data_IF_964290200989
#
_entry.id   IF_964290200989
#
_cell.length_a   1.000
_cell.length_b   1.000
_cell.length_c   1.000
_cell.angle_alpha   90.00
_cell.angle_beta   90.00
_cell.angle_gamma   90.00
#
_symmetry.space_group_name_H-M   'P 1'
#
loop_
_entity.id
_entity.type
_entity.pdbx_description
1 polymer ?
#
# COMPACT_ATOMS: atom_id res chain seq x y z
N UNK A 1 0.90 -20.40 4.19
CA UNK A 1 0.12 -18.92 3.79
C UNK A 1 1.19 -17.80 5.07
N UNK A 2 1.71 -17.05 4.21
CA UNK A 2 2.81 -15.92 4.75
C UNK A 2 2.19 -15.11 4.93
N UNK A 3 1.41 -14.53 6.21
CA UNK A 3 1.21 -13.15 6.54
C UNK A 3 2.55 -12.18 6.75
N UNK A 4 2.60 -11.06 5.84
CA UNK A 4 3.95 -9.95 5.86
C UNK A 4 2.86 -8.82 7.19
N UNK A 5 3.66 -8.85 8.24
CA UNK A 5 3.65 -7.48 8.90
C UNK A 5 4.57 -6.34 8.16
N UNK A 6 4.13 -5.17 8.39
CA UNK A 6 4.39 -3.86 7.79
C UNK A 6 4.02 -3.06 8.82
N UNK A 7 6.00 -2.45 8.82
CA UNK A 7 4.93 -1.36 10.44
C UNK A 7 4.15 -0.46 9.55
N UNK A 8 3.18 0.55 10.57
CA UNK A 8 2.65 1.52 9.86
C UNK A 8 2.66 2.51 9.17
N UNK A 9 3.41 3.64 10.12
CA UNK A 9 4.71 4.43 9.52
C UNK A 9 5.22 4.80 8.75
N UNK A 10 5.84 3.33 8.60
CA UNK A 10 7.28 3.20 7.49
C UNK A 10 6.24 3.10 6.37
N UNK A 11 4.59 2.20 6.19
CA UNK A 11 4.20 2.05 4.82
C UNK A 11 3.58 3.83 4.83
N UNK A 12 3.36 4.65 5.33
CA UNK A 12 2.56 5.76 5.02
C UNK A 12 3.66 6.94 4.72
N UNK A 13 4.96 6.85 5.61
CA UNK A 13 6.40 6.96 5.16
C UNK A 13 6.07 7.14 3.78
N UNK A 14 6.74 5.57 3.08
CA UNK A 14 7.07 5.62 1.75
C UNK A 14 6.03 5.78 0.88
N UNK A 15 4.61 5.61 1.21
CA UNK A 15 3.84 5.80 0.00
C UNK A 15 3.51 7.34 -0.04
N UNK A 16 4.01 8.06 0.79
CA UNK A 16 3.87 9.63 0.40
C UNK A 16 5.63 9.91 -0.23
N UNK A 17 6.86 9.47 0.23
CA UNK A 17 7.84 9.63 -0.49
C UNK A 17 8.01 8.60 -1.98
N UNK A 18 7.41 7.77 -1.98
CA UNK A 18 7.73 6.57 -3.04
C UNK A 18 6.18 6.56 -3.85
N UNK A 19 5.21 7.55 -3.41
CA UNK A 19 4.01 6.62 -3.96
C UNK A 19 3.94 6.99 -5.73
N UNK A 20 4.71 7.81 -6.13
CA UNK A 20 4.90 8.11 -7.49
C UNK A 20 5.40 7.03 -8.29
N UNK A 21 6.26 6.07 -7.60
CA UNK A 21 6.66 4.79 -8.07
C UNK A 21 6.40 3.73 -8.07
N UNK A 22 5.35 3.40 -6.95
CA UNK A 22 3.93 2.72 -7.04
C UNK A 22 4.88 1.36 -5.87
N UNK A 23 5.77 1.56 -4.96
CA UNK A 23 7.01 1.13 -4.69
C UNK A 23 5.95 -0.37 -3.65
N UNK A 24 4.91 1.04 -2.65
CA UNK A 24 4.24 0.78 -1.62
C UNK A 24 2.99 -0.34 -1.81
N UNK A 25 3.14 -0.51 -3.28
CA UNK A 25 2.24 -1.80 -3.75
C UNK A 25 2.76 -3.05 -4.05
N UNK A 26 4.36 -3.01 -4.10
CA UNK A 26 5.21 -4.17 -3.68
C UNK A 26 5.27 -4.46 -2.48
N UNK A 27 5.16 -3.57 -1.62
CA UNK A 27 5.11 -4.38 -0.05
C UNK A 27 3.83 -5.06 0.01
N UNK A 28 2.62 -4.84 -0.32
CA UNK A 28 1.74 -5.51 -0.44
C UNK A 28 1.72 -7.17 -1.29
N UNK A 29 2.77 -7.25 -2.24
CA UNK A 29 2.94 -8.34 -2.85
C UNK A 29 1.84 -8.34 -3.86
N UNK A 30 1.85 -7.14 -4.18
CA UNK A 30 0.29 -7.15 -5.65
C UNK A 30 1.32 -6.85 -6.76
N UNK A 31 2.78 -7.12 -7.51
CA UNK A 31 3.43 -6.70 -8.35
C UNK A 31 2.65 -6.54 -9.49
N UNK A 32 1.86 -7.21 -10.13
CA UNK A 32 0.95 -7.32 -11.05
C UNK A 32 0.47 -6.17 -11.45
N UNK A 33 0.04 -5.32 -9.92
CA UNK A 33 -1.47 -4.26 -10.06
C UNK A 33 -0.62 -3.20 -9.89
N UNK A 34 1.04 -2.98 -9.40
CA UNK A 34 2.00 -2.35 -9.13
C UNK A 34 2.77 -1.92 -10.45
N UNK A 35 3.10 -3.01 -11.21
CA UNK A 35 2.74 -3.13 -12.88
C UNK A 35 1.89 -2.02 -13.61
N UNK A 36 0.59 -2.87 -13.55
CA UNK A 36 0.00 -2.37 -14.43
C UNK A 36 -0.61 -0.17 -13.73
N UNK A 37 -0.21 0.03 -12.95
CA UNK A 37 0.02 1.49 -12.31
C UNK A 37 1.30 1.91 -13.00
N UNK A 38 2.35 1.56 -13.07
CA UNK A 38 3.59 1.87 -13.89
C UNK A 38 3.39 2.35 -15.08
N UNK A 39 2.35 1.59 -15.83
CA UNK A 39 2.00 1.53 -17.19
C UNK A 39 0.71 2.65 -17.47
N UNK A 40 0.02 2.42 -16.56
CA UNK A 40 -1.25 3.58 -16.35
C UNK A 40 -1.38 4.99 -15.45
N UNK A 41 0.22 5.27 -14.91
CA UNK A 41 0.24 6.57 -14.85
C UNK A 41 0.28 7.50 -15.37
N UNK A 42 1.23 7.45 -16.69
CA UNK A 42 1.30 8.05 -17.52
C UNK A 42 -0.45 8.65 -18.49
N UNK A 43 -1.14 7.20 -18.33
CA UNK A 43 -2.51 7.86 -18.41
C UNK A 43 -3.49 8.73 -17.22
N UNK A 44 -2.71 8.98 -16.03
CA UNK A 44 -3.53 9.30 -15.08
C UNK A 44 -3.29 10.35 -14.56
N UNK A 45 -1.93 10.91 -15.12
CA UNK A 45 -1.49 12.21 -14.41
C UNK A 45 -0.61 11.99 -13.07
N UNK A 46 -0.41 10.55 -12.61
CA UNK A 46 0.17 10.54 -11.47
C UNK A 46 -1.17 11.04 -10.46
N UNK A 47 -2.37 10.60 -10.54
CA UNK A 47 -3.29 10.54 -9.48
C UNK A 47 -3.57 9.36 -8.43
N UNK A 48 -2.97 8.40 -8.61
CA UNK A 48 -3.19 7.38 -8.43
C UNK A 48 -2.64 7.19 -6.94
N UNK A 49 -1.34 8.15 -6.68
CA UNK A 49 -0.80 7.94 -5.03
C UNK A 49 -1.48 8.66 -4.50
N UNK A 50 -1.93 9.51 -4.73
CA UNK A 50 -3.05 10.25 -3.76
C UNK A 50 -3.97 9.48 -3.57
N UNK A 51 -4.74 8.58 -4.39
CA UNK A 51 -5.78 7.31 -3.48
C UNK A 51 -5.20 6.64 -2.33
N UNK A 52 -4.17 5.63 -2.90
CA UNK A 52 -3.77 4.82 -2.19
C UNK A 52 -3.11 5.74 -0.66
N UNK A 53 -2.45 7.01 -0.54
CA UNK A 53 -1.97 7.40 0.51
C UNK A 53 -3.41 7.76 1.67
N UNK A 54 -4.49 8.38 0.73
CA UNK A 54 -5.40 8.32 1.55
C UNK A 54 -6.05 7.13 1.54
N UNK A 55 -5.93 5.99 1.11
CA UNK A 55 -6.21 4.33 2.29
C UNK A 55 -5.55 4.23 2.86
N UNK A 56 -4.27 4.54 2.90
CA UNK A 56 -3.15 4.43 4.06
C UNK A 56 -3.27 4.89 5.14
N UNK A 57 -3.38 6.26 4.98
CA UNK A 57 -4.18 6.86 6.34
C UNK A 57 -5.48 6.33 6.95
N UNK A 58 -6.55 5.81 6.17
CA UNK A 58 -8.08 5.39 6.71
C UNK A 58 -7.55 4.43 7.51
N UNK A 59 -7.14 3.44 6.61
CA UNK A 59 -6.50 2.35 7.26
C UNK A 59 -5.63 2.88 8.82
N UNK A 60 -4.95 3.56 8.54
CA UNK A 60 -4.11 3.54 10.06
C UNK A 60 -5.13 4.21 11.04
N UNK A 61 -6.05 4.99 10.96
CA UNK A 61 -7.48 5.19 11.91
C UNK A 61 -7.65 4.06 12.11
N UNK A 62 -8.18 2.75 11.15
CA UNK A 62 -9.19 1.89 11.87
C UNK A 62 -8.19 0.55 12.34
N UNK A 63 -7.15 0.47 12.00
CA UNK A 63 -6.22 -0.62 12.78
C UNK A 63 -5.41 -0.06 13.89
N UNK A 64 -6.21 -1.20 14.67
CA UNK A 64 -5.95 -1.40 16.38
C UNK A 64 -4.71 -2.23 16.67
N UNK A 65 -3.33 -1.51 16.38
CA UNK A 65 -2.14 -1.90 16.61
C UNK A 65 -1.23 -1.17 16.11
N UNK A 66 0.35 -1.38 15.95
CA UNK A 66 1.20 -0.96 15.50
C UNK A 66 1.67 -1.04 14.53
N UNK A 67 1.48 -2.26 13.49
CA UNK A 67 1.70 -3.20 12.15
C UNK A 67 0.67 -3.05 11.49
N UNK A 68 0.56 -3.34 9.98
CA UNK A 68 -0.67 -3.63 8.76
C UNK A 68 0.02 -5.09 8.47
N UNK A 69 -0.53 -5.75 8.61
CA UNK A 69 -0.55 -7.24 8.12
C UNK A 69 -1.21 -7.20 6.74
N UNK A 70 -0.65 -8.11 6.06
CA UNK A 70 -0.72 -8.39 4.34
C UNK A 70 -1.21 -9.64 4.70
N UNK A 71 -2.40 -10.32 3.70
CA UNK A 71 -2.10 -11.47 3.49
C UNK A 71 -1.34 -12.01 1.95
N UNK A 72 -0.48 -13.53 1.62
CA UNK A 72 -0.09 -13.48 0.09
C UNK A 72 -0.75 -12.61 -0.83
N UNK A 73 -1.99 -12.24 -0.79
CA UNK A 73 -2.96 -11.66 -2.00
C UNK A 73 -2.79 -10.22 -2.03
N UNK A 74 -2.26 -9.56 -0.69
CA UNK A 74 -2.08 -8.11 -0.64
C UNK A 74 -3.44 -7.50 0.36
N UNK A 75 -4.43 -8.60 0.71
CA UNK A 75 -5.17 -8.08 1.21
C UNK A 75 -5.03 -7.50 2.89
N UNK A 76 -6.06 -6.63 3.14
CA UNK A 76 -5.67 -6.10 4.50
C UNK A 76 -5.92 -7.18 5.64
N UNK A 77 -5.47 -7.51 5.99
CA UNK A 77 -5.33 -8.69 7.40
C UNK A 77 -5.80 -7.65 8.87
N UNK A 78 -6.63 -8.21 9.36
CA UNK A 78 -7.24 -7.59 10.57
C UNK A 78 -6.28 -8.88 11.56
N UNK A 79 -5.71 -8.17 12.31
CA UNK A 79 -5.50 -8.90 13.77
C UNK A 79 -6.98 -8.75 14.64
N UNK A 80 -7.47 -10.09 14.89
CA UNK A 80 -8.70 -10.09 15.39
C UNK A 80 -8.24 -10.83 16.72
#
# INVERSE_FOLDING_TARGET
MGFREVDKVLYVVLTFFIGSFGVHRFLRGQVGIGILMLLCNWMTLGLWWLIDFVIALVKLGQYPGDKFIFDANGNWAYMQ
#
